data_IF_513686001523
#
_entry.id   IF_513686001523
#
_cell.length_a   1.000
_cell.length_b   1.000
_cell.length_c   1.000
_cell.angle_alpha   90.00
_cell.angle_beta   90.00
_cell.angle_gamma   90.00
#
_symmetry.space_group_name_H-M   'P 1'
#
loop_
_entity.id
_entity.type
_entity.pdbx_description
1 polymer ?
#
# COMPACT_ATOMS: atom_id res chain seq x y z
N UNK A 1 18.74 22.54 0.17
CA UNK A 1 19.06 22.30 1.46
C UNK A 1 19.20 20.67 1.61
N UNK A 2 19.77 20.48 2.85
CA UNK A 2 20.50 19.66 3.66
C UNK A 2 19.87 18.35 3.96
N UNK A 3 19.28 18.02 3.39
CA UNK A 3 18.60 16.90 3.88
C UNK A 3 19.01 15.48 3.71
N UNK A 4 20.17 15.54 2.81
CA UNK A 4 21.58 14.28 2.99
C UNK A 4 21.99 14.01 4.43
N UNK A 5 21.75 14.24 5.18
CA UNK A 5 21.89 14.19 6.25
C UNK A 5 21.36 12.61 7.57
N UNK A 6 20.03 12.17 7.01
CA UNK A 6 19.78 10.98 7.30
C UNK A 6 20.24 9.55 7.34
N UNK A 7 21.51 9.95 6.20
CA UNK A 7 22.19 8.78 6.08
C UNK A 7 23.21 8.32 6.85
N UNK A 8 23.70 9.31 7.63
CA UNK A 8 24.57 9.00 8.48
C UNK A 8 24.19 8.29 9.79
N UNK A 9 24.86 7.35 10.26
CA UNK A 9 25.04 6.67 12.42
C UNK A 9 24.57 8.15 13.30
N UNK A 10 23.93 9.28 12.98
CA UNK A 10 23.22 9.47 13.90
C UNK A 10 22.12 8.54 14.42
N UNK A 11 21.91 8.72 15.60
CA UNK A 11 21.02 7.78 16.31
C UNK A 11 19.86 7.80 16.04
N UNK A 12 19.42 7.70 14.38
CA UNK A 12 18.03 7.99 14.42
C UNK A 12 16.94 6.63 15.20
N UNK A 13 17.99 5.90 15.29
CA UNK A 13 17.28 4.89 16.64
C UNK A 13 16.56 5.73 17.77
N UNK A 14 17.88 6.68 18.44
CA UNK A 14 18.10 7.69 19.50
C UNK A 14 17.06 8.77 19.26
N UNK A 15 16.70 9.18 18.39
CA UNK A 15 16.26 10.84 18.02
C UNK A 15 14.99 9.93 17.93
N UNK A 16 14.27 8.76 17.53
CA UNK A 16 13.12 8.31 17.49
C UNK A 16 12.59 7.25 18.71
N UNK A 17 13.45 7.06 19.51
CA UNK A 17 13.16 5.93 20.11
C UNK A 17 12.85 6.98 22.13
N UNK A 18 11.70 8.32 21.57
CA UNK A 18 11.07 8.52 22.39
C UNK A 18 9.12 8.74 22.56
N UNK A 19 8.63 8.91 23.01
CA UNK A 19 7.01 8.68 23.06
C UNK A 19 6.85 10.18 21.98
N UNK A 20 6.84 10.96 21.73
CA UNK A 20 7.39 11.82 20.79
C UNK A 20 7.06 12.09 19.11
N UNK A 21 5.70 12.10 18.73
CA UNK A 21 5.28 11.72 16.69
C UNK A 21 6.70 12.67 16.43
N UNK A 22 7.60 11.84 15.24
CA UNK A 22 8.34 12.60 15.10
C UNK A 22 7.79 12.51 13.33
N UNK A 23 7.63 13.98 12.67
CA UNK A 23 7.60 14.37 11.21
C UNK A 23 8.87 14.55 10.63
N UNK A 24 8.78 13.65 9.51
CA UNK A 24 9.81 13.99 8.80
C UNK A 24 9.43 14.89 7.61
N UNK A 25 9.42 15.95 7.00
CA UNK A 25 9.00 16.69 6.21
C UNK A 25 10.08 16.61 4.61
N UNK A 26 9.67 16.02 3.49
CA UNK A 26 10.42 16.12 2.14
C UNK A 26 9.85 17.25 1.55
N UNK A 27 10.44 18.79 1.24
CA UNK A 27 9.35 19.72 1.37
C UNK A 27 9.75 19.75 -1.26
N UNK A 28 9.55 20.61 -1.70
CA UNK A 28 9.44 21.15 -3.13
C UNK A 28 10.70 21.47 -3.35
N UNK A 29 10.85 19.94 -4.40
CA UNK A 29 12.92 20.08 -5.08
C UNK A 29 13.69 19.23 -4.34
N UNK A 30 13.18 18.54 -2.92
CA UNK A 30 14.05 17.47 -2.66
C UNK A 30 13.73 15.98 -3.07
N UNK A 31 14.59 15.12 -3.21
CA UNK A 31 14.82 13.81 -3.44
C UNK A 31 15.44 13.19 -2.45
N UNK A 32 14.28 12.39 -1.40
CA UNK A 32 15.16 11.66 -0.33
C UNK A 32 15.06 10.33 -0.67
N UNK A 33 15.90 9.57 -0.87
CA UNK A 33 16.02 8.40 -0.74
C UNK A 33 16.22 8.06 1.09
N UNK A 34 15.85 7.03 1.05
CA UNK A 34 16.02 6.28 2.68
C UNK A 34 16.35 4.76 1.94
N UNK A 35 17.64 4.18 2.56
CA UNK A 35 18.34 3.13 2.16
C UNK A 35 18.42 2.68 3.91
N UNK A 36 18.29 1.53 3.52
CA UNK A 36 18.59 0.32 5.40
C UNK A 36 18.25 0.91 6.30
N UNK A 37 16.71 2.04 6.51
CA UNK A 37 16.10 2.10 7.68
C UNK A 37 14.75 1.42 7.72
N UNK A 38 14.90 1.25 9.33
CA UNK A 38 13.94 1.32 9.72
C UNK A 38 13.05 2.31 10.52
N UNK A 39 12.13 2.81 10.61
CA UNK A 39 11.54 3.74 11.34
C UNK A 39 10.11 2.95 12.05
N UNK A 40 10.42 4.23 13.32
CA UNK A 40 9.13 3.53 14.05
C UNK A 40 7.98 3.79 13.94
N UNK A 41 6.80 3.32 14.47
CA UNK A 41 5.64 2.87 14.32
C UNK A 41 4.97 5.36 14.51
N UNK A 42 5.80 5.26 15.66
CA UNK A 42 5.28 6.67 15.94
C UNK A 42 5.84 7.48 14.67
N UNK A 43 6.82 7.10 13.50
CA UNK A 43 7.12 8.50 13.03
C UNK A 43 6.11 8.80 11.64
N UNK A 44 6.29 10.23 11.46
CA UNK A 44 5.25 10.45 10.01
C UNK A 44 5.92 11.04 8.93
N UNK A 45 6.08 10.72 7.59
CA UNK A 45 6.44 11.89 6.87
C UNK A 45 5.65 11.70 6.07
N UNK A 46 6.19 12.78 5.68
CA UNK A 46 5.18 13.87 4.66
C UNK A 46 5.97 14.27 3.86
N UNK A 47 5.38 14.28 2.55
CA UNK A 47 6.11 14.46 1.36
C UNK A 47 5.00 15.82 0.21
N UNK A 48 6.10 16.70 0.47
CA UNK A 48 5.31 17.79 0.29
C UNK A 48 4.89 17.89 -1.77
N UNK A 49 4.43 18.77 -2.27
CA UNK A 49 3.89 19.12 -3.45
C UNK A 49 5.15 19.50 -4.36
N UNK A 50 5.95 18.58 -4.69
CA UNK A 50 7.39 18.45 -5.61
C UNK A 50 8.64 18.00 -4.92
N UNK A 51 8.19 17.32 -3.50
CA UNK A 51 9.30 16.29 -2.76
C UNK A 51 8.81 14.73 -3.57
N UNK A 52 9.91 14.32 -3.47
CA UNK A 52 9.97 12.82 -3.94
C UNK A 52 10.31 12.08 -2.88
N UNK A 53 10.15 10.98 -2.18
CA UNK A 53 10.39 10.18 -0.88
C UNK A 53 10.71 8.31 -2.00
N UNK A 54 12.19 7.83 -2.06
CA UNK A 54 12.00 6.65 -2.68
C UNK A 54 12.54 5.78 -1.19
N UNK A 55 12.02 4.49 -0.71
CA UNK A 55 12.38 3.46 -0.40
C UNK A 55 13.42 2.05 -1.38
N UNK A 56 14.66 2.13 -0.49
CA UNK A 56 15.80 1.17 -0.89
C UNK A 56 16.17 0.52 0.35
N UNK A 57 15.83 -0.68 0.29
CA UNK A 57 15.86 -2.13 1.73
C UNK A 57 15.56 -1.21 2.63
N UNK A 58 14.19 -0.58 2.93
CA UNK A 58 13.71 0.20 4.09
C UNK A 58 12.64 0.06 4.34
N UNK A 59 12.20 -0.14 5.76
CA UNK A 59 11.30 -0.66 6.30
C UNK A 59 10.02 0.61 7.16
N UNK A 60 9.10 1.10 6.48
CA UNK A 60 8.58 2.49 7.60
C UNK A 60 7.15 1.45 7.79
N UNK A 61 7.40 1.59 9.72
CA UNK A 61 6.02 1.42 10.48
C UNK A 61 5.60 2.02 10.36
N UNK A 62 5.80 3.61 10.27
CA UNK A 62 4.37 4.55 10.72
C UNK A 62 4.02 4.85 9.24
N UNK A 63 3.51 6.56 9.19
CA UNK A 63 2.55 6.53 8.10
C UNK A 63 3.18 7.61 7.08
N UNK A 64 3.58 7.15 5.80
CA UNK A 64 3.49 8.20 4.98
C UNK A 64 2.57 8.81 3.72
N UNK A 65 2.32 10.22 4.27
CA UNK A 65 1.58 11.21 3.68
C UNK A 65 2.50 11.90 2.25
N UNK A 66 1.78 11.10 1.09
CA UNK A 66 1.53 11.61 0.16
C UNK A 66 1.12 13.25 -0.37
N UNK A 67 1.75 14.25 -0.08
CA UNK A 67 0.54 15.23 -0.51
C UNK A 67 0.36 15.24 -2.34
N UNK A 68 0.07 16.53 -2.28
CA UNK A 68 -0.81 17.14 -3.62
C UNK A 68 0.70 17.07 -4.53
N UNK A 69 0.87 16.98 -5.70
CA UNK A 69 2.60 16.84 -6.29
C UNK A 69 3.21 16.07 -5.87
N UNK A 70 3.08 15.75 -4.33
CA UNK A 70 4.33 14.84 -4.16
C UNK A 70 4.37 13.35 -4.75
N UNK A 71 5.76 13.00 -4.56
CA UNK A 71 5.99 11.71 -5.58
C UNK A 71 6.34 10.75 -3.85
N UNK A 72 5.96 9.17 -4.37
CA UNK A 72 6.25 8.08 -3.31
C UNK A 72 6.99 7.42 -4.61
N UNK A 73 7.87 6.26 -4.19
CA UNK A 73 8.29 5.67 -5.08
C UNK A 73 9.09 4.63 -4.26
N UNK A 74 9.12 3.75 -4.86
CA UNK A 74 10.82 2.12 -4.54
C UNK A 74 11.53 1.97 -5.26
N UNK A 75 12.79 1.24 -4.88
CA UNK A 75 13.65 0.99 -5.81
C UNK A 75 13.48 -0.08 -6.84
N UNK A 76 13.87 0.31 -7.84
CA UNK A 76 13.03 -0.81 -9.24
C UNK A 76 14.07 -0.99 -9.77
N UNK A 77 14.83 -2.15 -10.20
CA UNK A 77 15.73 -2.62 -11.13
C UNK A 77 15.33 -2.44 -12.62
N UNK A 78 15.21 -1.32 -13.61
CA UNK A 78 14.47 -1.61 -14.65
C UNK A 78 14.85 -2.81 -15.69
N UNK A 79 16.24 -3.07 -15.32
CA UNK A 79 17.08 -4.31 -16.17
C UNK A 79 16.64 -5.66 -15.55
N UNK A 80 16.22 -5.90 -14.66
CA UNK A 80 15.70 -6.95 -13.99
C UNK A 80 14.12 -6.99 -14.27
N UNK A 81 13.39 -5.78 -14.47
CA UNK A 81 11.96 -5.89 -14.28
C UNK A 81 11.49 -6.55 -13.09
N UNK A 82 12.20 -6.15 -12.11
CA UNK A 82 11.79 -6.37 -10.96
C UNK A 82 12.27 -5.81 -9.28
N UNK A 83 11.35 -5.39 -8.40
CA UNK A 83 12.15 -4.73 -6.96
C UNK A 83 13.10 -5.60 -6.40
N UNK A 84 14.40 -4.76 -6.38
CA UNK A 84 15.49 -5.29 -5.85
C UNK A 84 15.80 -4.95 -4.26
N UNK A 85 14.65 -4.53 -4.00
CA UNK A 85 14.77 -4.18 -2.35
C UNK A 85 14.09 -4.54 -1.44
N UNK A 86 14.05 -4.93 -0.05
CA UNK A 86 13.73 -5.33 0.96
C UNK A 86 12.84 -4.43 1.53
N UNK A 87 12.48 -3.48 1.08
CA UNK A 87 11.21 -2.23 1.01
C UNK A 87 9.72 -2.73 1.64
N UNK A 88 9.27 -2.85 2.58
CA UNK A 88 7.87 -3.02 2.97
C UNK A 88 7.46 -1.45 3.96
N UNK A 89 6.69 -1.21 3.46
CA UNK A 89 5.06 -0.45 4.71
C UNK A 89 4.14 -1.35 5.55
N UNK A 90 4.95 -1.41 6.72
CA UNK A 90 4.48 -1.86 7.93
C UNK A 90 3.16 -0.88 8.24
N UNK A 91 3.45 0.04 8.39
CA UNK A 91 2.62 1.98 8.28
C UNK A 91 1.47 1.51 7.52
N UNK A 92 1.14 3.07 7.05
CA UNK A 92 -0.26 3.13 6.10
C UNK A 92 0.52 4.29 4.80
N UNK A 93 0.48 4.07 3.69
CA UNK A 93 0.65 5.05 3.07
C UNK A 93 -0.59 5.70 2.49
N UNK A 94 -0.39 7.35 2.58
CA UNK A 94 -1.38 7.64 2.46
C UNK A 94 -1.23 9.01 1.26
N UNK A 95 -2.15 8.62 -0.30
CA UNK A 95 -1.99 9.83 -1.22
C UNK A 95 -3.21 10.70 -1.36
N UNK A 96 -2.75 11.71 -1.03
CA UNK A 96 -3.86 13.08 -1.54
C UNK A 96 -4.33 13.58 -2.71
N UNK A 97 -5.31 14.19 -2.90
CA UNK A 97 -5.41 14.45 -3.89
C UNK A 97 -3.89 15.12 -4.93
N UNK A 98 -3.33 14.63 -6.47
CA UNK A 98 -2.90 15.01 -6.61
C UNK A 98 -1.34 14.25 -6.78
N UNK A 99 -1.72 13.25 -5.46
CA UNK A 99 0.06 12.95 -5.69
C UNK A 99 0.39 11.58 -6.75
N UNK A 100 1.48 10.91 -6.47
CA UNK A 100 2.02 9.96 -7.68
C UNK A 100 2.83 9.11 -6.97
N UNK A 101 2.19 7.23 -7.34
CA UNK A 101 2.67 6.39 -6.53
C UNK A 101 3.14 6.36 -8.16
N UNK A 102 5.15 6.40 -7.70
CA UNK A 102 5.46 5.32 -9.05
C UNK A 102 6.45 4.38 -8.44
N UNK A 103 6.66 3.02 -9.58
CA UNK A 103 6.84 2.49 -9.37
C UNK A 103 7.47 1.59 -8.08
N UNK A 104 6.81 0.85 -7.49
CA UNK A 104 6.42 0.25 -5.41
C UNK A 104 6.22 -0.85 -5.79
N UNK A 105 6.24 -1.71 -4.45
CA UNK A 105 5.80 -3.10 -4.32
C UNK A 105 5.86 -2.88 -2.93
N UNK A 106 4.11 -2.87 -2.77
CA UNK A 106 3.93 -2.33 -1.23
C UNK A 106 3.63 -3.38 -0.44
N UNK A 107 4.24 -4.50 -0.01
CA UNK A 107 3.87 -5.58 1.06
C UNK A 107 4.00 -5.00 2.73
N UNK A 108 3.28 -4.90 2.65
CA UNK A 108 2.46 -4.70 4.45
C UNK A 108 2.53 -6.52 4.77
N UNK A 109 3.40 -6.15 6.19
CA UNK A 109 3.43 -7.72 6.82
C UNK A 109 2.92 -7.35 8.42
N UNK A 110 2.52 -8.26 8.44
CA UNK A 110 2.28 -7.91 10.45
C UNK A 110 3.41 -7.33 10.60
N UNK A 111 3.47 -6.66 11.38
CA UNK A 111 4.19 -5.42 12.50
C UNK A 111 5.31 -6.55 13.82
N UNK A 112 6.60 -7.07 13.03
CA UNK A 112 6.71 -7.74 14.63
C UNK A 112 7.57 -6.08 14.43
N UNK A 113 7.63 -6.16 15.90
CA UNK A 113 8.76 -5.01 16.25
C UNK A 113 10.23 -5.68 16.64
N UNK A 114 10.86 -4.96 16.63
CA UNK A 114 12.70 -5.70 16.57
C UNK A 114 12.70 -6.54 17.98
N UNK A 115 11.50 -6.57 18.74
CA UNK A 115 11.96 -7.65 20.17
C UNK A 115 11.28 -8.59 19.54
N UNK A 116 10.50 -8.75 18.68
CA UNK A 116 9.27 -10.35 18.17
C UNK A 116 8.41 -10.00 18.28
N UNK A 117 7.49 -9.04 19.19
CA UNK A 117 6.22 -8.63 19.79
C UNK A 117 5.27 -8.44 18.62
N UNK A 118 4.11 -8.84 18.14
CA UNK A 118 3.42 -8.62 17.11
C UNK A 118 2.52 -7.38 17.68
N UNK A 119 3.14 -5.92 17.14
CA UNK A 119 2.10 -4.89 17.58
C UNK A 119 0.78 -5.24 16.65
N UNK A 120 -0.35 -4.64 17.44
CA UNK A 120 -1.18 -4.83 17.12
C UNK A 120 -1.73 -3.71 16.34
N UNK A 121 -1.17 -4.13 14.95
CA UNK A 121 -2.40 -3.05 13.87
C UNK A 121 -3.23 -3.20 13.68
N UNK A 122 -3.77 -2.64 14.72
CA UNK A 122 -5.21 -2.55 14.91
C UNK A 122 -5.74 -1.85 13.66
N UNK A 123 -6.27 -2.34 12.60
CA UNK A 123 -6.48 -1.51 11.71
C UNK A 123 -7.09 -2.47 10.33
N UNK A 124 -8.35 -2.41 10.55
CA UNK A 124 -9.54 -2.48 9.37
C UNK A 124 -9.18 -1.47 8.39
N UNK A 125 -7.58 -0.20 8.51
CA UNK A 125 -7.64 0.41 7.80
C UNK A 125 -6.70 0.00 6.11
N UNK A 126 -6.84 0.25 5.14
CA UNK A 126 -5.81 -0.73 4.22
C UNK A 126 -4.39 -0.14 4.61
N UNK A 127 -3.48 -1.03 3.08
CA UNK A 127 -2.82 -0.39 3.37
C UNK A 127 -2.55 0.77 2.44
N UNK A 128 -2.98 1.34 2.17
CA UNK A 128 -3.16 2.25 0.65
C UNK A 128 -4.24 2.86 0.95
N UNK A 129 -4.26 3.89 0.96
CA UNK A 129 -5.73 5.04 0.68
C UNK A 129 -5.67 6.21 -0.62
N UNK A 130 -5.95 6.08 -1.26
CA UNK A 130 -5.82 7.21 -2.36
C UNK A 130 -7.25 8.15 -2.09
N UNK A 131 -6.74 9.47 -2.16
CA UNK A 131 -8.15 9.96 -2.00
C UNK A 131 -7.55 11.08 -3.15
N UNK A 132 -9.01 11.84 -3.55
CA UNK A 132 -9.33 12.65 -4.36
C UNK A 132 -8.44 12.02 -5.81
N UNK A 133 -7.55 13.09 -6.81
CA UNK A 133 -7.05 12.54 -8.22
C UNK A 133 -6.16 12.44 -7.93
N UNK A 134 -5.32 10.82 -7.50
CA UNK A 134 -3.91 10.29 -7.86
C UNK A 134 -3.67 9.35 -8.97
N UNK A 135 -2.13 9.60 -9.44
CA UNK A 135 -1.91 9.05 -10.62
C UNK A 135 -0.77 7.98 -10.13
N UNK A 136 -1.05 7.05 -10.64
CA UNK A 136 -0.19 5.54 -10.65
C UNK A 136 0.72 5.77 -11.76
N UNK A 137 2.28 5.34 -11.98
CA UNK A 137 2.78 5.54 -12.92
C UNK A 137 3.97 4.38 -12.91
N UNK A 138 4.13 3.79 -13.71
CA UNK A 138 5.08 2.56 -13.85
C UNK A 138 4.55 1.30 -13.80
N UNK A 139 5.32 0.49 -12.61
CA UNK A 139 4.99 -0.76 -11.98
C UNK A 139 4.52 -0.66 -10.49
N UNK A 140 3.35 -1.00 -9.92
CA UNK A 140 2.72 -0.46 -9.24
C UNK A 140 1.75 -2.06 -8.14
N UNK A 141 2.66 -2.90 -7.52
CA UNK A 141 2.55 -4.10 -6.36
C UNK A 141 1.66 -3.38 -5.20
N UNK A 142 0.81 -3.70 -5.25
CA UNK A 142 0.22 -3.86 -3.57
C UNK A 142 -0.51 -5.06 -3.28
N UNK A 143 0.00 -5.28 -1.87
CA UNK A 143 -0.81 -6.61 -1.19
C UNK A 143 -1.46 -6.26 0.32
N UNK A 144 -2.30 -6.66 0.46
CA UNK A 144 -2.71 -6.08 1.90
C UNK A 144 -2.23 -7.16 2.59
N UNK A 145 -2.21 -6.62 4.18
CA UNK A 145 -1.80 -6.97 5.29
C UNK A 145 -2.49 -8.40 5.58
N UNK A 146 -2.05 -9.21 6.37
CA UNK A 146 -3.29 -9.36 7.64
C UNK A 146 -3.09 -9.13 8.98
N UNK A 147 -4.23 -8.78 9.47
CA UNK A 147 -4.33 -8.04 11.43
C UNK A 147 -3.41 -9.13 12.16
N UNK A 148 -3.75 -8.74 13.37
CA UNK A 148 -2.75 -9.09 14.76
C UNK A 148 -4.11 -10.90 14.91
N UNK A 149 -5.34 -10.32 14.38
CA UNK A 149 -6.05 -11.26 14.33
C UNK A 149 -6.15 -12.90 12.69
N UNK A 150 -5.29 -12.64 12.22
CA UNK A 150 -4.62 -12.85 11.09
C UNK A 150 -6.34 -12.86 9.67
N UNK A 151 -7.06 -12.00 9.97
CA UNK A 151 -8.16 -11.33 9.21
C UNK A 151 -7.23 -10.85 7.85
N UNK A 152 -7.19 -10.97 6.50
CA UNK A 152 -7.14 -10.40 5.64
C UNK A 152 -7.91 -9.39 5.67
N UNK A 153 -6.74 -7.92 5.07
CA UNK A 153 -6.95 -6.58 5.21
C UNK A 153 -7.26 -5.81 3.56
N UNK A 154 -7.89 -4.98 3.26
CA UNK A 154 -7.89 -4.63 2.54
C UNK A 154 -6.39 -3.97 1.65
N UNK A 155 -6.21 -4.11 0.09
CA UNK A 155 -4.93 -3.58 -0.15
C UNK A 155 -4.81 -2.05 -0.82
N UNK A 156 -5.59 -1.71 -1.34
CA UNK A 156 -5.66 -0.52 -1.68
C UNK A 156 -7.51 0.02 -1.58
N UNK A 157 -7.67 1.55 -0.64
CA UNK A 157 -9.03 1.83 -1.04
C UNK A 157 -8.40 3.39 -2.00
N UNK A 158 -9.94 3.27 -2.75
CA UNK A 158 -9.66 4.89 -3.39
C UNK A 158 -11.42 5.27 -3.08
N UNK A 159 -11.19 7.03 -2.43
CA UNK A 159 -12.07 7.95 -2.37
C UNK A 159 -11.52 8.91 -3.24
N UNK A 160 -12.28 8.95 -4.88
CA UNK A 160 -12.07 9.70 -5.73
C UNK A 160 -11.46 9.25 -7.24
N UNK A 161 -10.41 9.48 -8.16
CA UNK A 161 -10.04 9.50 -8.95
C UNK A 161 -8.77 8.61 -8.82
N UNK A 162 -8.40 7.31 -9.35
CA UNK A 162 -6.84 6.52 -9.77
C UNK A 162 -7.41 6.54 -10.61
N UNK A 163 -5.72 7.45 -11.27
CA UNK A 163 -5.08 7.54 -12.84
C UNK A 163 -4.19 6.79 -13.10
N UNK A 164 -4.42 5.64 -13.44
CA UNK A 164 -3.58 5.19 -14.40
C UNK A 164 -2.57 5.39 -15.88
N UNK A 165 -1.33 5.63 -15.57
CA UNK A 165 -0.88 6.71 -16.59
C UNK A 165 -0.65 5.70 -17.69
N UNK A 166 -0.53 5.86 -18.78
CA UNK A 166 0.18 5.25 -20.20
C UNK A 166 0.99 4.26 -19.37
N UNK A 167 1.00 2.95 -20.02
CA UNK A 167 2.00 1.82 -19.72
C UNK A 167 1.66 1.83 -18.42
N UNK A 168 1.51 2.39 -17.47
CA UNK A 168 1.13 1.72 -16.03
C UNK A 168 0.71 0.41 -15.77
N UNK A 169 1.11 -0.25 -15.32
CA UNK A 169 0.64 -1.62 -14.38
C UNK A 169 0.29 -1.66 -12.88
N UNK A 170 -1.30 -1.79 -12.36
CA UNK A 170 -1.16 -1.96 -10.54
C UNK A 170 -1.68 -2.97 -10.58
N UNK A 171 -1.21 -3.66 -9.78
CA UNK A 171 -1.53 -5.01 -9.14
C UNK A 171 -1.59 -4.58 -7.87
N UNK A 172 -2.70 -5.15 -7.70
CA UNK A 172 -3.51 -5.37 -5.94
C UNK A 172 -3.66 -7.08 -5.93
N UNK A 173 -3.20 -7.12 -4.58
CA UNK A 173 -3.80 -8.78 -4.08
C UNK A 173 -4.66 -8.30 -2.67
N UNK A 174 -5.47 -9.02 -2.04
CA UNK A 174 -6.09 -8.70 -0.57
C UNK A 174 -5.17 -9.47 -0.32
N UNK A 175 -5.08 -8.94 1.75
CA UNK A 175 -4.59 -9.79 2.87
C UNK A 175 -4.78 -10.87 2.74
N UNK A 176 -4.50 -12.07 3.18
CA UNK A 176 -4.60 -13.18 3.45
C UNK A 176 -4.98 -13.69 4.74
N UNK A 177 -5.98 -14.19 4.53
CA UNK A 177 -7.24 -14.76 5.89
C UNK A 177 -6.56 -16.03 6.86
N UNK A 178 -5.41 -16.36 7.27
CA UNK A 178 -4.29 -16.81 8.03
C UNK A 178 -5.05 -18.01 9.10
N UNK A 179 -5.71 -17.55 9.73
CA UNK A 179 -6.18 -18.08 11.21
C UNK A 179 -7.74 -18.19 11.63
N UNK A 180 -8.07 -19.90 12.06
CA UNK A 180 -9.70 -19.43 12.78
C UNK A 180 -10.89 -19.07 11.77
N UNK A 181 -11.03 -19.42 10.87
CA UNK A 181 -12.16 -19.12 9.56
C UNK A 181 -12.02 -17.85 8.96
N UNK A 182 -11.04 -17.01 9.18
CA UNK A 182 -10.69 -15.51 8.86
C UNK A 182 -10.68 -15.87 7.20
N UNK A 183 -11.55 -14.42 6.82
CA UNK A 183 -11.67 -14.39 5.08
C UNK A 183 -10.59 -13.49 5.13
N UNK A 184 -10.15 -13.86 3.43
CA UNK A 184 -9.65 -13.10 2.99
C UNK A 184 -9.95 -11.82 2.51
N UNK A 185 -8.82 -10.80 2.59
CA UNK A 185 -9.10 -9.44 2.25
C UNK A 185 -9.63 -8.87 0.84
N UNK A 186 -10.08 -7.66 0.88
CA UNK A 186 -10.15 -7.37 -0.80
C UNK A 186 -9.06 -6.60 -1.00
N UNK A 187 -8.80 -6.99 -2.73
CA UNK A 187 -8.08 -6.38 -3.15
C UNK A 187 -8.02 -4.71 -3.32
N UNK A 188 -9.43 -4.23 -4.09
CA UNK A 188 -10.10 -2.71 -4.01
C UNK A 188 -10.73 -2.35 -3.78
N UNK A 189 -11.01 -1.29 -2.79
CA UNK A 189 -12.38 -1.25 -2.31
C UNK A 189 -12.77 0.29 -2.89
N UNK A 190 -13.32 0.46 -3.48
CA UNK A 190 -13.84 1.82 -4.34
C UNK A 190 -15.12 2.60 -3.58
N UNK A 191 -14.60 3.35 -2.47
CA UNK A 191 -15.24 3.96 -1.48
C UNK A 191 -16.56 5.07 -2.67
N UNK A 192 -15.93 5.96 -3.49
CA UNK A 192 -16.49 6.70 -4.43
C UNK A 192 -15.20 7.20 -5.04
N UNK A 193 -15.98 7.21 -6.77
CA UNK A 193 -15.26 7.69 -7.42
C UNK A 193 -15.09 7.07 -8.09
N UNK A 194 -13.61 6.34 -9.45
CA UNK A 194 -13.06 5.65 -10.47
C UNK A 194 -11.81 5.41 -10.46
N UNK A 195 -11.60 4.15 -10.99
CA UNK A 195 -10.34 3.59 -11.52
C UNK A 195 -10.24 4.18 -13.45
N UNK A 196 -9.23 4.93 -13.79
CA UNK A 196 -9.08 5.35 -15.25
C UNK A 196 -7.93 5.43 -15.61
N UNK A 197 -7.61 5.40 -16.95
CA UNK A 197 -6.51 5.52 -17.91
C UNK A 197 -6.07 4.62 -18.75
N UNK A 198 -4.97 4.81 -19.43
CA UNK A 198 -4.82 3.98 -20.56
C UNK A 198 -3.65 2.22 -19.69
N UNK A 199 -3.60 2.54 -18.13
CA UNK A 199 -2.82 1.49 -18.03
C UNK A 199 -3.62 0.12 -17.63
N UNK A 200 -2.63 -0.41 -17.36
CA UNK A 200 -3.62 -2.18 -16.82
C UNK A 200 -3.97 -2.16 -15.38
N UNK A 201 -4.76 -3.07 -15.21
CA UNK A 201 -5.71 -3.29 -14.08
C UNK A 201 -5.46 -4.48 -13.67
N UNK A 202 -4.92 -5.36 -12.90
CA UNK A 202 -5.09 -6.28 -11.96
C UNK A 202 -5.50 -6.64 -10.51
N UNK A 203 -6.26 -6.82 -10.23
CA UNK A 203 -6.67 -7.09 -8.75
C UNK A 203 -7.54 -8.32 -8.07
N UNK A 204 -6.84 -8.87 -7.65
CA UNK A 204 -6.75 -10.25 -6.81
C UNK A 204 -7.21 -10.28 -5.43
N UNK A 205 -8.17 -10.94 -4.99
CA UNK A 205 -8.55 -11.04 -4.02
C UNK A 205 -7.68 -11.90 -2.80
N UNK A 206 -7.68 -11.44 -1.02
CA UNK A 206 -7.15 -12.42 -0.93
C UNK A 206 -7.17 -13.62 -0.79
N UNK A 207 -6.18 -14.88 -0.67
CA UNK A 207 -6.88 -16.40 0.01
C UNK A 207 -6.89 -16.36 1.17
N UNK A 208 -7.52 -17.53 1.51
CA UNK A 208 -8.41 -17.99 2.59
C UNK A 208 -7.56 -19.09 3.09
N UNK A 209 -6.94 -19.79 4.58
CA UNK A 209 -7.05 -21.20 4.55
C UNK A 209 -8.56 -21.54 5.14
N UNK A 210 -9.33 -21.04 5.70
CA UNK A 210 -10.73 -21.59 6.92
C UNK A 210 -11.85 -20.36 6.36
N UNK A 211 -11.97 -19.71 6.07
CA UNK A 211 -12.59 -18.72 5.51
C UNK A 211 -12.86 -18.34 3.79
N UNK A 212 -13.90 -17.14 4.03
CA UNK A 212 -14.45 -17.22 2.87
C UNK A 212 -13.43 -16.42 1.88
N UNK A 213 -13.09 -16.42 0.54
CA UNK A 213 -12.31 -15.64 -0.42
C UNK A 213 -12.09 -14.09 -0.62
N UNK A 214 -11.60 -13.91 -0.42
CA UNK A 214 -11.64 -12.08 -0.71
C UNK A 214 -11.86 -11.57 -1.58
N UNK A 215 -12.79 -10.54 -2.25
CA UNK A 215 -13.16 -10.12 -3.19
C UNK A 215 -12.00 -8.77 -4.28
N UNK A 216 -11.99 -8.86 -5.28
CA UNK A 216 -10.89 -8.48 -6.04
C UNK A 216 -11.23 -7.23 -6.28
N UNK A 217 -12.60 -6.52 -6.19
CA UNK A 217 -13.11 -5.30 -5.91
C UNK A 217 -14.28 -5.05 -5.35
N UNK A 218 -14.87 -3.82 -4.52
CA UNK A 218 -15.94 -3.96 -3.64
C UNK A 218 -16.14 -2.41 -3.93
N UNK A 219 -17.35 -2.03 -2.91
CA UNK A 219 -17.46 -0.18 -2.98
C UNK A 219 -18.41 0.21 -3.88
N UNK A 220 -18.36 1.53 -3.79
CA UNK A 220 -19.64 2.40 -5.01
C UNK A 220 -18.71 2.87 -6.36
N UNK A 221 -18.30 2.24 -7.05
CA UNK A 221 -17.37 3.40 -8.34
C UNK A 221 -17.60 2.66 -9.73
N UNK A 222 -16.80 3.13 -10.07
CA UNK A 222 -16.33 2.69 -11.31
C UNK A 222 -14.91 2.45 -12.18
N UNK A 223 -14.62 1.49 -13.03
CA UNK A 223 -13.30 0.76 -13.68
C UNK A 223 -13.43 1.72 -15.03
N UNK A 224 -12.49 2.13 -16.01
CA UNK A 224 -12.68 2.63 -16.84
C UNK A 224 -11.34 2.78 -17.81
N UNK A 225 -10.51 1.29 -17.10
CA UNK A 225 -9.20 0.92 -17.41
C UNK A 225 -9.08 0.45 -18.79
N UNK A 226 -8.14 0.69 -19.88
CA UNK A 226 -8.10 -0.17 -20.87
C UNK A 226 -7.70 -1.36 -20.80
N UNK A 227 -7.36 -1.96 -20.01
CA UNK A 227 -7.46 -3.64 -19.29
C UNK A 227 -7.38 -3.50 -17.96
N UNK A 228 -8.49 -4.49 -17.37
CA UNK A 228 -8.80 -5.35 -16.32
C UNK A 228 -8.73 -6.40 -15.90
N UNK A 229 -7.91 -7.29 -15.40
CA UNK A 229 -8.36 -8.45 -14.53
C UNK A 229 -8.27 -8.61 -13.75
N UNK A 230 -9.65 -9.18 -12.78
CA UNK A 230 -10.55 -9.04 -11.91
C UNK A 230 -10.45 -10.16 -11.35
N UNK A 231 -10.55 -11.10 -10.17
CA UNK A 231 -10.50 -12.32 -9.91
C UNK A 231 -10.93 -12.09 -8.29
N UNK A 232 -11.84 -13.00 -7.38
CA UNK A 232 -12.26 -13.21 -6.86
C UNK A 232 -11.69 -14.40 -5.75
N UNK A 233 -10.88 -14.45 -4.68
CA UNK A 233 -10.23 -15.91 -4.27
C UNK A 233 -10.92 -16.70 -4.28
N UNK A 234 -10.31 -17.51 -3.98
CA UNK A 234 -11.25 -19.25 -3.92
C UNK A 234 -11.69 -19.11 -2.41
N UNK A 235 -12.69 -19.65 -2.11
CA UNK A 235 -12.93 -19.91 -0.52
C UNK A 235 -12.04 -21.30 -0.30
N UNK A 236 -12.21 -21.61 0.93
CA UNK A 236 -11.69 -22.54 1.36
C UNK A 236 -12.52 -23.77 1.45
N UNK A 237 -11.84 -25.40 1.33
CA UNK A 237 -12.56 -26.39 1.46
C UNK A 237 -13.43 -26.76 2.31
N UNK A 238 -13.56 -25.95 3.65
CA UNK A 238 -14.66 -25.97 4.80
C UNK A 238 -16.31 -25.82 4.17
N UNK A 239 -17.15 -26.00 5.22
CA UNK A 239 -18.46 -26.45 4.53
C UNK A 239 -18.86 -24.85 4.97
N UNK A 240 -19.84 -24.47 3.68
CA UNK A 240 -20.61 -23.08 3.89
C UNK A 240 -19.50 -21.88 4.07
N UNK A 241 -18.15 -21.97 3.06
CA UNK A 241 -17.60 -20.76 2.31
C UNK A 241 -17.26 -20.43 1.22
N UNK A 242 -17.91 -19.08 0.89
CA UNK A 242 -18.06 -18.38 -0.55
C UNK A 242 -16.78 -17.99 -1.10
N UNK A 243 -16.38 -18.19 -2.50
CA UNK A 243 -15.43 -17.65 -2.89
C UNK A 243 -15.87 -16.22 -3.34
N UNK A 244 -14.85 -15.30 -2.91
CA UNK A 244 -14.76 -13.99 -3.00
C UNK A 244 -15.17 -13.69 -4.82
N UNK A 245 -16.16 -12.73 -4.64
CA UNK A 245 -16.44 -11.90 -6.34
C UNK A 245 -15.43 -11.29 -6.72
N UNK A 246 -15.39 -11.37 -8.15
CA UNK A 246 -14.44 -10.41 -9.09
C UNK A 246 -14.73 -8.67 -9.02
N UNK A 247 -16.12 -8.61 -8.93
CA UNK A 247 -16.93 -7.43 -8.61
C UNK A 247 -18.55 -7.72 -7.83
N UNK A 248 -18.17 -6.24 -6.91
CA UNK A 248 -18.88 -6.41 -6.01
C UNK A 248 -20.46 -5.55 -6.77
N UNK A 249 -21.10 -5.90 -5.93
CA UNK A 249 -23.10 -5.45 -6.10
C UNK A 249 -22.58 -4.30 -6.64
N UNK A 250 -21.91 -3.03 -6.46
CA UNK A 250 -22.17 -1.76 -7.02
C UNK A 250 -21.14 -1.29 -8.02
N UNK A 251 -20.39 -1.80 -8.13
CA UNK A 251 -19.06 -1.28 -9.32
C UNK A 251 -19.80 -2.01 -10.61
N UNK A 252 -19.61 -0.64 -11.56
CA UNK A 252 -19.67 -0.61 -12.99
C UNK A 252 -18.39 -0.80 -13.79
#
# INVERSE_FOLDING_TARGET
GTYGYLGYDLPWKKVMSGDIPQTLYIPNGCNLTLTNMETLSSVRIVVENGGKLTLSDSVVQGIIDVQSGGTFSMNYDTYKNAFTTGSSICGQLRLSDGAILENAAIYSHANYLANGDLTDRNTSEPVVTATGNVTIKGQVFIKGAEDGDGIGQTALRVDGTLRLADGAILVTTGGEGMINENDGGTAIDIKSGKITGNGKLVAIGGKTFWGNGGNAVTGNGTIETASAFLQGATASKAKNKEAGKAIGDNIR
#
